data_IF_160278938820
#
_entry.id   IF_160278938820
#
_cell.length_a   1.000
_cell.length_b   1.000
_cell.length_c   1.000
_cell.angle_alpha   90.00
_cell.angle_beta   90.00
_cell.angle_gamma   90.00
#
_symmetry.space_group_name_H-M   'P 1'
#
loop_
_entity.id
_entity.type
_entity.pdbx_description
1 polymer ?
#
# COMPACT_ATOMS: atom_id res chain seq x y z
N UNK A 1 -13.68 -9.44 -12.41
CA UNK A 1 -12.57 -8.03 -12.49
C UNK A 1 -12.36 -8.18 -14.39
N UNK A 2 -12.55 -7.44 -14.45
CA UNK A 2 -11.88 -7.37 -16.40
C UNK A 2 -10.22 -8.13 -16.45
N UNK A 3 -10.19 -9.14 -17.50
CA UNK A 3 -8.79 -9.63 -17.18
C UNK A 3 -7.72 -9.14 -16.94
N UNK A 4 -8.19 -7.60 -17.17
CA UNK A 4 -6.52 -6.55 -17.13
C UNK A 4 -6.57 -5.37 -15.98
N UNK A 5 -7.61 -5.49 -15.36
CA UNK A 5 -7.79 -4.90 -13.91
C UNK A 5 -6.94 -4.90 -13.26
N UNK A 6 -6.26 -3.57 -12.62
CA UNK A 6 -5.48 -3.42 -11.82
C UNK A 6 -6.33 -3.22 -10.53
N UNK A 7 -5.70 -3.71 -9.21
CA UNK A 7 -6.19 -3.09 -7.35
C UNK A 7 -5.18 -2.27 -6.97
N UNK A 8 -5.21 -0.98 -6.92
CA UNK A 8 -4.26 -0.37 -5.76
C UNK A 8 -5.04 -0.22 -4.56
N UNK A 9 -4.35 -0.88 -3.58
CA UNK A 9 -5.07 -1.07 -2.17
C UNK A 9 -4.14 0.02 -1.09
N UNK A 10 -4.56 1.60 -0.99
CA UNK A 10 -3.12 2.26 -0.61
C UNK A 10 -4.05 1.89 1.34
N UNK A 11 -2.98 1.13 1.62
CA UNK A 11 -3.53 0.66 3.41
C UNK A 11 -2.29 1.02 4.08
N UNK A 12 -2.64 1.81 5.27
CA UNK A 12 -1.56 2.51 6.24
C UNK A 12 -1.11 0.98 7.36
N UNK A 13 -0.08 1.21 7.43
CA UNK A 13 0.81 0.18 8.03
C UNK A 13 1.20 -0.87 6.54
N UNK A 14 1.38 -2.54 7.58
CA UNK A 14 1.77 -3.51 6.18
C UNK A 14 0.42 -4.17 5.99
N UNK A 15 0.79 -3.94 4.26
CA UNK A 15 -0.52 -4.54 3.64
C UNK A 15 -0.48 -6.57 4.09
N UNK A 16 -2.02 -6.70 3.46
CA UNK A 16 -1.60 -8.12 3.89
C UNK A 16 -0.82 -8.90 3.17
N UNK A 17 -0.34 -8.22 1.61
CA UNK A 17 0.52 -8.90 0.38
C UNK A 17 1.81 -8.79 0.99
N UNK A 18 2.09 -8.25 2.10
CA UNK A 18 3.57 -7.71 2.44
C UNK A 18 4.86 -8.88 2.05
N UNK A 19 4.84 -9.97 2.22
CA UNK A 19 5.35 -11.08 2.22
C UNK A 19 4.93 -11.96 0.64
N UNK A 20 4.33 -11.44 -0.19
CA UNK A 20 4.12 -11.69 -1.22
C UNK A 20 5.18 -11.87 -2.31
N UNK A 21 5.50 -12.66 -3.30
CA UNK A 21 6.31 -12.65 -4.54
C UNK A 21 7.66 -12.10 -3.87
N UNK A 22 8.50 -12.02 -3.18
CA UNK A 22 9.88 -11.58 -2.75
C UNK A 22 10.31 -12.84 -2.55
N UNK A 23 11.90 -12.76 -3.02
CA UNK A 23 12.70 -13.86 -2.72
C UNK A 23 13.32 -13.90 -1.23
N UNK A 24 11.93 -13.91 -0.26
CA UNK A 24 12.54 -13.66 1.58
C UNK A 24 11.90 -15.08 2.05
N UNK A 25 12.63 -15.30 3.32
CA UNK A 25 12.28 -16.40 4.48
C UNK A 25 10.76 -16.71 4.50
N UNK A 26 10.22 -15.83 4.30
CA UNK A 26 8.83 -15.86 5.16
C UNK A 26 7.60 -15.75 3.75
N UNK A 27 8.33 -15.76 2.31
CA UNK A 27 7.48 -15.84 1.29
C UNK A 27 6.33 -16.21 1.29
N UNK A 28 4.96 -15.99 1.02
CA UNK A 28 3.44 -16.35 1.90
C UNK A 28 3.13 -16.86 2.92
N UNK A 29 3.56 -16.00 3.80
CA UNK A 29 3.43 -16.47 4.83
C UNK A 29 2.39 -15.18 5.23
N UNK A 30 1.60 -15.40 5.69
CA UNK A 30 0.17 -14.45 6.42
C UNK A 30 0.59 -13.60 7.43
N UNK A 31 0.20 -12.24 7.55
CA UNK A 31 -0.29 -11.25 8.77
C UNK A 31 -1.50 -11.64 9.31
N UNK A 32 -1.35 -12.30 10.37
CA UNK A 32 -2.64 -12.89 11.41
C UNK A 32 -3.55 -11.53 11.75
N UNK A 33 -2.23 -10.31 12.00
CA UNK A 33 -2.91 -9.06 12.23
C UNK A 33 -4.18 -8.29 11.06
N UNK A 34 -3.40 -8.87 10.31
CA UNK A 34 -4.06 -8.00 8.83
C UNK A 34 -5.15 -9.20 8.15
N UNK A 35 -5.05 -10.07 8.20
CA UNK A 35 -5.82 -11.03 7.47
C UNK A 35 -5.94 -12.71 8.02
N UNK A 36 -6.65 -12.65 9.00
CA UNK A 36 -6.86 -13.43 10.06
C UNK A 36 -7.10 -15.07 9.48
N UNK A 37 -8.19 -14.51 8.38
CA UNK A 37 -8.36 -16.08 8.14
C UNK A 37 -8.35 -16.12 6.52
N UNK A 38 -7.39 -15.72 5.81
CA UNK A 38 -6.60 -15.32 4.11
C UNK A 38 -8.00 -14.81 3.66
N UNK A 39 -9.09 -14.38 3.90
CA UNK A 39 -9.90 -14.32 2.92
C UNK A 39 -9.78 -12.47 2.15
N UNK A 40 -8.69 -11.56 2.30
CA UNK A 40 -8.47 -10.52 1.37
C UNK A 40 -7.54 -11.95 0.19
N UNK A 41 -6.34 -12.61 0.65
CA UNK A 41 -5.45 -13.27 -0.27
C UNK A 41 -6.86 -14.51 -1.57
N UNK A 42 -7.68 -14.39 -0.82
CA UNK A 42 -9.11 -15.29 -1.60
C UNK A 42 -9.83 -14.21 -2.50
N UNK A 43 -9.92 -13.07 -1.79
CA UNK A 43 -10.93 -12.21 -2.36
C UNK A 43 -10.04 -11.05 -3.33
N UNK A 44 -8.85 -10.94 -3.63
CA UNK A 44 -7.90 -10.18 -4.40
C UNK A 44 -6.66 -11.14 -4.95
N UNK A 45 -7.00 -11.35 -6.06
CA UNK A 45 -5.83 -12.23 -6.58
C UNK A 45 -4.30 -11.53 -6.73
N UNK A 46 -3.45 -11.73 -6.33
CA UNK A 46 -1.80 -11.12 -6.31
C UNK A 46 -1.58 -10.78 -7.65
N UNK A 47 -2.03 -11.27 -8.97
CA UNK A 47 -1.81 -11.00 -9.76
C UNK A 47 -2.51 -9.12 -10.27
N UNK A 48 -3.56 -9.09 -9.88
CA UNK A 48 -4.32 -8.07 -9.92
C UNK A 48 -3.57 -7.07 -8.84
N UNK A 49 -3.00 -6.91 -8.00
CA UNK A 49 -2.80 -6.08 -7.33
C UNK A 49 -1.56 -5.46 -7.53
N UNK A 50 -1.85 -4.17 -7.13
CA UNK A 50 -0.46 -3.29 -7.11
C UNK A 50 -0.17 -2.62 -5.60
N UNK A 51 0.69 -2.43 -5.50
CA UNK A 51 1.45 -2.01 -4.29
C UNK A 51 1.26 -0.52 -4.53
N UNK A 52 0.31 0.16 -3.47
CA UNK A 52 0.16 1.67 -3.61
C UNK A 52 0.69 2.18 -2.28
N UNK A 53 0.90 3.50 -1.80
CA UNK A 53 1.66 4.26 -1.29
C UNK A 53 1.32 5.47 -1.31
N UNK A 54 0.45 6.53 -0.27
CA UNK A 54 -0.31 7.69 -0.62
C UNK A 54 0.43 8.14 0.41
N UNK A 55 1.11 9.33 -0.11
CA UNK A 55 1.95 10.61 0.84
C UNK A 55 0.99 11.97 0.17
N UNK A 56 -0.22 11.86 0.77
CA UNK A 56 -1.16 12.86 1.03
C UNK A 56 -2.07 13.26 2.20
N UNK A 57 -1.82 13.81 2.96
CA UNK A 57 -2.78 14.32 4.04
C UNK A 57 -3.92 14.58 3.48
N UNK A 58 -4.99 13.72 3.99
CA UNK A 58 -6.54 14.08 3.78
C UNK A 58 -7.50 14.02 5.07
N UNK A 59 -8.32 14.78 4.90
CA UNK A 59 -9.36 14.73 6.43
C UNK A 59 -10.71 14.42 6.10
N UNK A 60 -11.54 13.81 6.52
CA UNK A 60 -12.94 13.88 5.97
C UNK A 60 -13.39 14.97 7.23
N UNK A 61 -13.88 15.77 6.57
CA UNK A 61 -14.71 17.23 7.25
C UNK A 61 -16.21 16.65 7.49
N UNK A 62 -17.11 15.85 6.64
CA UNK A 62 -18.38 15.39 6.74
C UNK A 62 -18.54 14.34 5.81
N UNK A 63 -19.42 13.76 5.65
CA UNK A 63 -20.00 12.73 4.67
C UNK A 63 -19.73 13.69 2.99
N UNK A 64 -18.80 13.08 2.22
CA UNK A 64 -18.72 13.34 1.27
C UNK A 64 -17.89 14.70 1.29
N UNK A 65 -17.42 15.17 2.28
CA UNK A 65 -16.24 16.59 2.20
C UNK A 65 -14.82 16.06 2.50
N UNK A 66 -14.20 16.14 1.53
CA UNK A 66 -12.70 15.82 2.02
C UNK A 66 -11.64 16.95 1.73
N UNK A 67 -11.21 17.59 2.74
CA UNK A 67 -10.23 18.48 2.66
C UNK A 67 -8.44 17.63 2.61
N UNK A 68 -7.72 18.07 1.42
CA UNK A 68 -6.51 17.89 1.57
C UNK A 68 -5.57 19.27 1.93
N UNK A 69 -4.47 18.66 2.51
CA UNK A 69 -3.64 19.47 3.10
C UNK A 69 -2.61 19.70 2.50
N UNK A 70 -1.97 20.71 1.77
CA UNK A 70 -0.87 21.29 0.96
C UNK A 70 0.14 20.66 1.70
N UNK A 71 0.99 19.83 1.20
CA UNK A 71 2.35 19.44 1.98
C UNK A 71 3.67 19.25 0.92
N UNK A 72 4.73 19.89 0.88
CA UNK A 72 6.32 19.53 0.39
C UNK A 72 5.75 17.73 0.08
N UNK A 73 6.08 17.38 -1.31
CA UNK A 73 6.17 15.74 -1.81
C UNK A 73 5.55 15.06 -1.60
N UNK A 74 3.98 15.65 -2.10
CA UNK A 74 2.50 15.22 -2.37
C UNK A 74 2.87 13.86 -3.46
N UNK A 75 2.60 12.70 -3.18
CA UNK A 75 2.84 11.91 -4.53
C UNK A 75 1.86 10.39 -4.06
N UNK A 76 1.40 9.56 -4.85
CA UNK A 76 1.01 8.15 -4.48
C UNK A 76 2.42 7.41 -5.45
N UNK A 77 3.35 6.49 -4.49
CA UNK A 77 4.32 6.09 -5.37
C UNK A 77 3.15 4.38 -5.03
N UNK A 78 3.39 3.97 -7.08
CA UNK A 78 3.27 2.17 -7.18
C UNK A 78 3.51 1.40 -7.10
N UNK A 79 3.85 0.23 -7.17
CA UNK A 79 4.91 -0.68 -7.61
C UNK A 79 3.90 -2.25 -7.72
N UNK A 80 5.00 -2.84 -8.33
CA UNK A 80 4.83 -4.72 -8.60
C UNK A 80 5.16 -5.36 -6.92
N UNK A 81 4.34 -6.28 -6.74
CA UNK A 81 4.50 -6.90 -5.67
C UNK A 81 6.05 -7.66 -5.18
N UNK A 82 6.58 -7.91 -6.62
CA UNK A 82 7.74 -8.60 -7.15
C UNK A 82 8.72 -7.87 -7.44
N UNK A 83 8.80 -6.45 -7.01
CA UNK A 83 9.94 -5.30 -7.40
C UNK A 83 9.85 -4.77 -8.72
N UNK A 84 9.25 -5.65 -9.85
CA UNK A 84 9.23 -5.26 -11.32
C UNK A 84 8.78 -3.80 -11.77
N UNK A 85 9.19 -3.38 -12.89
CA UNK A 85 8.86 -1.90 -13.25
C UNK A 85 7.91 -2.71 -14.96
N UNK A 86 6.85 -2.62 -14.90
CA UNK A 86 5.54 -3.27 -16.03
C UNK A 86 5.29 -2.01 -16.36
N UNK A 87 5.15 -2.46 -18.02
CA UNK A 87 4.11 -1.37 -18.82
C UNK A 87 2.79 -1.42 -18.43
N UNK A 88 2.48 -2.13 -17.20
CA UNK A 88 1.07 -2.05 -16.31
C UNK A 88 0.91 -0.21 -15.65
N UNK A 89 1.85 -0.79 -15.24
CA UNK A 89 2.49 0.40 -14.06
C UNK A 89 2.46 1.79 -14.73
N UNK A 90 2.79 1.91 -15.89
CA UNK A 90 2.82 3.16 -16.95
C UNK A 90 1.65 3.58 -17.22
N UNK A 91 0.94 2.32 -17.70
CA UNK A 91 -0.52 3.02 -17.94
C UNK A 91 -1.28 3.15 -16.49
N UNK A 92 -1.15 2.91 -15.55
CA UNK A 92 -2.02 3.18 -14.71
C UNK A 92 -1.48 4.85 -13.75
N UNK A 93 -0.11 4.83 -13.80
CA UNK A 93 0.40 6.25 -13.65
C UNK A 93 -0.17 7.58 -14.66
N UNK A 94 -0.10 7.08 -15.63
CA UNK A 94 -1.00 8.00 -16.63
C UNK A 94 -2.27 8.31 -16.32
N UNK A 95 -3.53 7.31 -16.34
CA UNK A 95 -4.46 7.29 -16.06
C UNK A 95 -4.61 8.02 -14.49
N UNK A 96 -4.09 8.10 -13.69
CA UNK A 96 -4.02 8.25 -12.03
C UNK A 96 -3.86 10.11 -12.54
N UNK A 97 -2.17 10.76 -13.27
CA UNK A 97 -1.55 11.78 -13.76
C UNK A 97 -2.57 12.25 -14.33
N UNK A 98 -3.11 11.96 -15.05
CA UNK A 98 -4.73 12.83 -16.04
C UNK A 98 -5.52 13.72 -15.05
N UNK A 99 -5.30 12.60 -13.97
CA UNK A 99 -6.39 13.49 -12.73
C UNK A 99 -5.90 14.43 -11.92
N UNK A 100 -4.70 15.15 -12.23
CA UNK A 100 -3.71 16.13 -11.22
C UNK A 100 -3.00 14.97 -9.92
N UNK A 101 -3.08 13.99 -10.14
CA UNK A 101 -1.88 13.19 -9.18
C UNK A 101 -0.85 12.78 -9.20
N UNK A 102 0.07 13.48 -8.66
CA UNK A 102 1.59 12.93 -8.90
C UNK A 102 1.69 11.36 -8.79
N UNK A 103 1.98 11.15 -9.60
CA UNK A 103 2.35 9.34 -9.20
C UNK A 103 4.03 9.03 -9.57
N UNK A 104 4.55 8.18 -8.52
CA UNK A 104 5.97 7.86 -9.05
C UNK A 104 5.70 6.38 -8.81
N UNK A 105 6.10 5.44 -10.02
CA UNK A 105 6.48 3.56 -10.19
C UNK A 105 7.84 3.52 -9.47
N UNK A 106 7.75 2.63 -8.48
CA UNK A 106 9.01 2.03 -7.40
C UNK A 106 8.96 0.54 -7.57
N UNK A 107 10.73 0.02 -7.65
CA UNK A 107 10.58 -1.21 -7.37
C UNK A 107 10.92 -1.54 -6.16
N UNK A 108 10.89 -0.76 -4.96
CA UNK A 108 11.31 -0.47 -4.01
C UNK A 108 10.19 0.07 -2.61
N UNK A 109 8.44 -0.62 -3.26
CA UNK A 109 7.48 -0.47 -2.07
C UNK A 109 8.08 -0.87 -0.71
N UNK A 110 8.55 -1.75 -0.45
CA UNK A 110 9.15 -2.32 1.10
C UNK A 110 10.33 -1.43 2.02
N UNK A 111 10.64 -0.25 1.13
CA UNK A 111 12.07 0.36 1.43
C UNK A 111 11.07 0.92 2.67
N UNK A 112 12.40 0.91 3.40
CA UNK A 112 12.13 1.54 5.04
C UNK A 112 10.78 3.16 5.29
N UNK A 113 11.76 4.10 4.24
CA UNK A 113 11.26 5.26 4.21
C UNK A 113 9.42 4.85 3.81
N UNK A 114 8.87 4.41 2.78
CA UNK A 114 7.93 3.52 2.78
C UNK A 114 6.89 2.92 3.29
N UNK A 115 7.48 1.96 4.22
CA UNK A 115 6.68 1.42 5.55
C UNK A 115 6.58 2.47 6.63
N UNK A 116 7.33 3.30 6.92
CA UNK A 116 7.14 4.53 7.65
C UNK A 116 5.92 5.51 7.32
N UNK A 117 5.60 5.92 6.21
CA UNK A 117 4.46 6.04 5.44
C UNK A 117 3.23 5.85 5.68
N UNK A 118 3.18 4.51 4.83
CA UNK A 118 1.94 3.57 5.51
C UNK A 118 2.00 3.53 6.79
N UNK A 119 3.09 3.44 7.68
CA UNK A 119 2.59 2.96 9.12
C UNK A 119 2.42 4.32 10.04
N UNK A 120 2.95 5.49 9.71
CA UNK A 120 2.83 6.85 10.66
C UNK A 120 2.03 8.11 9.98
N UNK A 121 1.11 8.39 10.06
CA UNK A 121 0.72 10.13 10.61
C UNK A 121 -1.01 10.48 10.46
N UNK A 122 -1.90 9.32 10.31
CA UNK A 122 -3.29 9.78 10.91
C UNK A 122 -3.52 9.98 12.56
N UNK A 123 -3.36 11.01 12.83
CA UNK A 123 -3.47 11.76 14.20
C UNK A 123 -4.84 10.94 14.65
N UNK A 124 -5.73 10.34 13.99
CA UNK A 124 -6.66 10.00 14.29
C UNK A 124 -6.77 8.22 14.08
N UNK A 125 -6.12 7.29 14.06
CA UNK A 125 -5.92 6.06 14.15
C UNK A 125 -4.88 5.99 15.28
N UNK A 126 -5.98 5.02 17.03
CA UNK A 126 -5.31 4.98 17.86
C UNK A 126 -3.79 4.36 18.26
N UNK A 127 -2.95 4.41 18.93
CA UNK A 127 -1.59 3.79 18.87
C UNK A 127 -1.66 2.33 19.23
N UNK A 128 -3.05 1.84 19.08
CA UNK A 128 -3.13 0.28 19.44
C UNK A 128 -2.40 -0.60 18.24
N UNK A 129 -2.63 -0.07 17.04
CA UNK A 129 -2.61 -0.52 15.35
C UNK A 129 -0.77 -0.83 15.62
N UNK A 130 -0.61 -0.01 15.66
CA UNK A 130 1.29 0.39 15.42
C UNK A 130 2.25 -0.44 16.19
N UNK A 131 1.71 -0.89 17.55
CA UNK A 131 2.46 -1.98 18.30
C UNK A 131 2.53 -3.13 18.07
N UNK A 132 1.51 -3.85 17.47
CA UNK A 132 1.79 -5.34 16.82
C UNK A 132 2.06 -5.30 15.51
N UNK A 133 2.09 -4.28 14.39
CA UNK A 133 3.06 -4.71 13.59
C UNK A 133 4.45 -4.15 13.50
N UNK A 134 4.68 -3.37 14.63
CA UNK A 134 6.28 -3.63 15.35
C UNK A 134 6.91 -5.10 15.78
N UNK A 135 5.77 -5.93 16.64
CA UNK A 135 6.39 -6.94 17.18
C UNK A 135 6.36 -8.18 16.05
N UNK A 136 5.21 -8.13 14.96
CA UNK A 136 5.31 -9.01 13.87
C UNK A 136 6.84 -8.91 13.19
N UNK A 137 6.82 -7.55 12.50
CA UNK A 137 8.21 -7.67 12.14
C UNK A 137 9.56 -7.65 13.08
N UNK A 138 9.67 -7.84 13.96
CA UNK A 138 10.58 -8.19 15.05
C UNK A 138 10.66 -9.55 15.44
N UNK A 139 10.11 -10.53 14.74
CA UNK A 139 9.77 -12.10 14.61
C UNK A 139 9.53 -12.25 13.32
N UNK A 140 9.76 -11.46 12.55
CA UNK A 140 9.94 -11.60 10.82
C UNK A 140 11.63 -11.55 10.11
N UNK A 141 12.36 -11.13 10.95
CA UNK A 141 13.67 -10.52 10.63
C UNK A 141 14.80 -11.52 11.93
#
# INVERSE_FOLDING_TARGET
MSRDGAIILPQNGLSYWYFEKLGSPLRGSRLASVAPDGTLTKTFPLDAVIGGVVNKPANLVEPGRVRLADQPGDRIEIGELDNRVTPRLAAIKSGIESSGWPVHVTDGLRDPHQARISASRSRSCGASGQELVGLEMRQAL
#
